data_IF_080509999737
#
_entry.id   IF_080509999737
#
_cell.length_a   1.000
_cell.length_b   1.000
_cell.length_c   1.000
_cell.angle_alpha   90.00
_cell.angle_beta   90.00
_cell.angle_gamma   90.00
#
_symmetry.space_group_name_H-M   'P 1'
#
loop_
_entity.id
_entity.type
_entity.pdbx_description
1 polymer ?
#
# COMPACT_ATOMS: atom_id res chain seq x y z
N UNK A 1 16.00 64.38 -24.22
CA UNK A 1 15.82 63.80 -24.70
C UNK A 1 16.25 62.40 -23.89
N UNK A 2 15.02 62.05 -23.33
CA UNK A 2 14.41 60.87 -22.23
C UNK A 2 13.33 60.66 -22.38
N UNK A 3 12.42 59.73 -23.95
CA UNK A 3 11.34 59.47 -24.28
C UNK A 3 11.35 58.19 -24.89
N UNK A 4 12.71 57.45 -24.46
CA UNK A 4 13.24 56.53 -25.29
C UNK A 4 13.00 54.78 -24.58
N UNK A 5 12.97 55.06 -22.96
CA UNK A 5 13.22 53.63 -22.17
C UNK A 5 11.68 53.66 -21.53
N UNK A 6 10.18 54.41 -22.05
CA UNK A 6 9.35 53.70 -21.42
C UNK A 6 8.67 52.85 -22.09
N UNK A 7 9.04 53.05 -23.64
CA UNK A 7 8.36 52.26 -24.24
C UNK A 7 8.76 50.94 -24.65
N UNK A 8 10.10 50.63 -24.23
CA UNK A 8 10.76 49.25 -24.25
C UNK A 8 10.14 48.36 -22.98
N UNK A 9 9.55 48.74 -22.14
CA UNK A 9 9.45 48.04 -20.74
C UNK A 9 7.91 47.82 -20.61
N UNK A 10 7.22 48.65 -21.44
CA UNK A 10 5.94 48.38 -22.12
C UNK A 10 5.68 46.59 -22.84
N UNK A 11 6.76 46.20 -23.82
CA UNK A 11 6.86 45.68 -24.78
C UNK A 11 7.13 44.10 -23.74
N UNK A 12 7.90 44.54 -22.68
CA UNK A 12 8.11 43.14 -21.95
C UNK A 12 6.67 42.40 -20.99
N UNK A 13 5.91 43.46 -20.67
CA UNK A 13 5.41 42.34 -19.92
C UNK A 13 3.69 41.87 -20.80
N UNK A 14 3.78 42.11 -22.15
CA UNK A 14 3.05 41.44 -23.19
C UNK A 14 3.71 40.11 -23.46
N UNK A 15 4.93 39.49 -23.10
CA UNK A 15 5.05 38.39 -23.51
C UNK A 15 5.14 37.46 -22.25
N UNK A 16 4.57 37.66 -21.39
CA UNK A 16 4.36 36.11 -20.51
C UNK A 16 2.99 35.95 -21.11
N UNK A 17 2.77 35.11 -22.27
CA UNK A 17 2.14 34.53 -22.26
C UNK A 17 2.74 33.39 -21.19
N UNK A 18 1.67 33.11 -20.21
CA UNK A 18 0.82 32.15 -19.20
C UNK A 18 1.12 30.56 -20.59
N UNK A 19 2.00 30.00 -20.90
CA UNK A 19 1.98 28.91 -21.25
C UNK A 19 1.18 28.25 -20.11
N UNK A 20 -0.34 27.65 -20.70
CA UNK A 20 -0.98 27.50 -19.52
C UNK A 20 -0.43 26.15 -19.59
N UNK A 21 -0.33 26.11 -18.25
CA UNK A 21 -0.04 24.40 -17.57
C UNK A 21 -0.40 23.43 -18.26
N UNK A 22 0.49 22.71 -19.32
CA UNK A 22 0.06 21.29 -20.03
C UNK A 22 -0.36 20.45 -18.95
N UNK A 23 -0.99 20.85 -17.74
CA UNK A 23 -1.62 19.70 -17.25
C UNK A 23 -2.12 18.46 -17.65
N UNK A 24 -1.49 17.47 -17.61
CA UNK A 24 -2.60 16.05 -18.22
C UNK A 24 -2.73 15.84 -17.17
N UNK A 25 -4.41 16.14 -16.61
CA UNK A 25 -4.70 16.22 -15.68
C UNK A 25 -5.32 14.64 -16.37
N UNK A 26 -4.35 13.79 -16.03
CA UNK A 26 -4.87 11.78 -16.27
C UNK A 26 -4.09 11.87 -14.62
N UNK A 27 -4.59 10.69 -14.19
CA UNK A 27 -4.25 9.97 -13.00
C UNK A 27 -4.48 8.75 -13.34
N UNK A 28 -3.47 7.73 -13.32
CA UNK A 28 -3.95 6.28 -13.79
C UNK A 28 -3.06 5.69 -12.66
N UNK A 29 -4.12 5.21 -12.50
CA UNK A 29 -4.44 4.19 -10.97
C UNK A 29 -3.81 2.77 -11.76
N UNK A 30 -2.88 2.96 -10.95
CA UNK A 30 -2.22 1.02 -10.70
C UNK A 30 -3.18 -0.06 -9.67
N UNK A 31 -3.28 -1.32 -10.42
CA UNK A 31 -3.95 -2.11 -10.43
C UNK A 31 -2.67 -3.47 -10.04
N UNK A 32 -3.89 -4.33 -8.92
CA UNK A 32 -2.81 -6.11 -8.90
C UNK A 32 -3.51 -7.10 -9.42
N UNK A 33 -5.11 -7.02 -9.85
CA UNK A 33 -5.76 -8.25 -9.89
C UNK A 33 -6.55 -7.77 -11.26
N UNK A 34 -7.56 -8.54 -11.68
CA UNK A 34 -8.33 -8.39 -12.82
C UNK A 34 -9.45 -7.69 -12.37
N UNK A 35 -10.11 -8.16 -11.12
CA UNK A 35 -11.18 -7.43 -10.18
C UNK A 35 -11.03 -5.77 -9.86
N UNK A 36 -9.40 -6.07 -9.35
CA UNK A 36 -8.89 -4.38 -8.99
C UNK A 36 -9.41 -3.70 -10.33
N UNK A 37 -8.53 -4.26 -11.64
CA UNK A 37 -8.80 -3.21 -12.62
C UNK A 37 -9.95 -2.98 -13.46
N UNK A 38 -11.03 -4.07 -12.93
CA UNK A 38 -12.64 -4.07 -13.65
C UNK A 38 -12.87 -2.69 -12.99
N UNK A 39 -12.97 -3.51 -11.23
CA UNK A 39 -13.41 -1.79 -10.66
C UNK A 39 -12.98 -0.78 -11.04
N UNK A 40 -11.74 -0.58 -11.43
CA UNK A 40 -11.02 1.00 -11.78
C UNK A 40 -11.70 1.45 -12.89
N UNK A 41 -11.76 0.73 -14.14
CA UNK A 41 -12.14 0.69 -15.02
C UNK A 41 -13.48 1.27 -14.89
N UNK A 42 -14.27 1.04 -14.06
CA UNK A 42 -16.06 1.03 -13.81
C UNK A 42 -15.52 2.70 -13.69
N UNK A 43 -14.89 2.44 -12.50
CA UNK A 43 -14.62 3.66 -12.33
C UNK A 43 -14.35 5.17 -12.85
N UNK A 44 -13.09 4.81 -13.47
CA UNK A 44 -13.41 5.53 -14.54
C UNK A 44 -14.45 6.44 -15.81
N UNK A 45 -14.84 5.40 -16.02
CA UNK A 45 -16.08 5.13 -16.82
C UNK A 45 -17.08 6.42 -16.21
N UNK A 46 -17.64 6.29 -15.15
CA UNK A 46 -18.26 6.80 -13.81
C UNK A 46 -17.51 8.63 -14.14
N UNK A 47 -16.31 8.36 -13.04
CA UNK A 47 -15.77 9.38 -13.86
C UNK A 47 -15.97 10.55 -14.82
N UNK A 48 -15.80 9.98 -16.08
CA UNK A 48 -15.57 10.72 -17.15
C UNK A 48 -17.29 10.58 -17.65
N UNK A 49 -18.28 10.44 -17.13
CA UNK A 49 -19.80 10.80 -17.12
C UNK A 49 -19.86 12.15 -16.68
N UNK A 50 -19.35 12.04 -15.32
CA UNK A 50 -19.97 13.14 -14.37
C UNK A 50 -18.97 14.70 -14.72
N UNK A 51 -18.41 14.43 -15.40
CA UNK A 51 -17.32 16.17 -16.06
C UNK A 51 -17.79 16.90 -15.66
N UNK A 52 -19.10 17.36 -15.69
CA UNK A 52 -19.58 18.42 -15.40
C UNK A 52 -19.76 18.87 -13.99
N UNK A 53 -19.80 17.93 -12.91
CA UNK A 53 -19.74 18.23 -11.50
C UNK A 53 -18.23 18.79 -10.92
N UNK A 54 -16.99 17.80 -11.92
CA UNK A 54 -15.76 18.29 -11.23
C UNK A 54 -15.34 20.25 -11.78
N UNK A 55 -16.38 20.19 -12.75
CA UNK A 55 -15.78 21.20 -13.58
C UNK A 55 -13.98 21.36 -13.75
N UNK A 56 -13.63 22.46 -13.24
CA UNK A 56 -11.69 22.97 -13.23
C UNK A 56 -11.01 22.05 -12.45
N UNK A 57 -11.92 20.99 -11.46
CA UNK A 57 -11.08 20.13 -11.01
C UNK A 57 -11.11 18.87 -11.63
N UNK A 58 -11.23 18.42 -13.02
CA UNK A 58 -11.94 17.40 -13.40
C UNK A 58 -10.67 16.47 -13.96
N UNK A 59 -10.21 14.83 -12.85
CA UNK A 59 -9.08 14.52 -14.11
C UNK A 59 -9.60 13.01 -14.85
N UNK A 60 -8.59 12.49 -15.61
CA UNK A 60 -9.11 11.74 -16.33
C UNK A 60 -8.77 10.38 -15.78
N UNK A 61 -9.40 9.48 -15.25
CA UNK A 61 -8.81 8.40 -14.61
C UNK A 61 -8.80 7.07 -15.48
N UNK A 62 -7.03 6.46 -15.86
CA UNK A 62 -6.77 5.53 -16.36
C UNK A 62 -6.03 4.59 -14.95
N UNK A 63 -6.36 3.21 -15.45
CA UNK A 63 -6.27 2.15 -14.92
C UNK A 63 -4.86 1.30 -15.99
N UNK A 64 -3.92 1.19 -14.96
CA UNK A 64 -2.75 -0.14 -15.14
C UNK A 64 -3.13 -1.54 -14.46
N UNK A 65 -2.55 -2.57 -14.67
CA UNK A 65 -2.19 -3.61 -13.96
C UNK A 65 -1.46 -3.61 -14.39
N UNK A 66 -0.42 -4.22 -12.80
CA UNK A 66 0.83 -4.94 -12.79
C UNK A 66 0.53 -6.00 -11.72
N UNK A 67 1.83 -7.06 -11.87
CA UNK A 67 1.30 -8.36 -11.38
C UNK A 67 1.46 -8.69 -9.85
N UNK A 68 2.12 -7.49 -9.08
CA UNK A 68 1.64 -7.47 -7.66
C UNK A 68 2.29 -5.81 -7.12
N UNK A 69 2.13 -5.61 -5.94
CA UNK A 69 2.31 -4.47 -5.38
C UNK A 69 3.48 -3.91 -4.84
N UNK A 70 4.58 -4.50 -5.43
CA UNK A 70 6.16 -4.08 -5.96
C UNK A 70 6.32 -3.58 -6.93
N UNK A 71 5.91 -5.07 -8.13
CA UNK A 71 5.84 -4.12 -9.44
C UNK A 71 5.15 -2.69 -9.42
N UNK A 72 3.90 -2.72 -8.94
CA UNK A 72 3.15 -1.20 -9.21
C UNK A 72 3.74 -0.20 -8.34
N UNK A 73 4.54 -0.36 -7.42
CA UNK A 73 5.34 0.68 -6.99
C UNK A 73 6.88 0.92 -8.03
N UNK A 74 7.06 -0.09 -8.34
CA UNK A 74 8.14 0.01 -9.39
C UNK A 74 7.59 0.67 -10.49
N UNK A 75 6.28 0.60 -11.16
CA UNK A 75 5.35 1.37 -12.12
C UNK A 75 5.82 2.71 -12.08
N UNK A 76 5.29 3.54 -10.59
CA UNK A 76 5.29 4.68 -9.93
C UNK A 76 6.63 5.36 -10.17
N UNK A 77 7.79 4.83 -9.21
CA UNK A 77 9.60 4.44 -9.55
C UNK A 77 9.43 5.15 -11.59
N UNK A 78 8.88 4.36 -12.02
CA UNK A 78 9.15 4.66 -14.05
C UNK A 78 7.98 5.29 -14.77
N UNK A 79 7.12 6.26 -13.58
CA UNK A 79 6.59 7.38 -14.43
C UNK A 79 5.27 6.25 -15.24
N UNK A 80 5.48 4.97 -14.85
CA UNK A 80 4.36 4.06 -15.70
C UNK A 80 2.98 4.40 -14.82
N UNK A 81 2.40 4.75 -13.85
CA UNK A 81 1.54 4.84 -13.25
C UNK A 81 1.21 6.15 -11.98
N UNK A 82 0.80 6.82 -11.52
CA UNK A 82 0.53 7.60 -10.59
C UNK A 82 0.14 7.65 -9.52
N UNK A 83 -0.75 6.38 -8.74
CA UNK A 83 -0.83 6.51 -7.58
C UNK A 83 -1.55 4.70 -7.34
N UNK A 84 -1.49 4.07 -6.86
CA UNK A 84 -1.81 3.09 -5.60
C UNK A 84 -2.59 3.45 -4.55
N UNK A 85 -3.15 1.49 -4.17
CA UNK A 85 -3.54 1.77 -2.45
C UNK A 85 -2.33 0.92 -1.66
N UNK A 86 -1.97 0.71 -1.06
CA UNK A 86 -1.14 -0.10 0.16
C UNK A 86 -1.48 -0.39 1.68
N UNK A 87 -1.77 -0.97 2.02
CA UNK A 87 -1.65 -1.41 3.36
C UNK A 87 -0.17 -0.47 4.23
N UNK A 88 -0.73 -0.08 5.57
CA UNK A 88 0.53 0.67 6.25
C UNK A 88 1.50 0.31 6.33
N UNK A 89 1.94 -1.30 5.73
CA UNK A 89 2.80 -1.94 6.07
C UNK A 89 3.92 -1.82 4.96
N UNK A 90 3.21 -1.36 3.85
CA UNK A 90 3.67 -1.89 2.53
C UNK A 90 4.04 -0.52 2.27
N UNK A 91 3.55 0.67 2.72
CA UNK A 91 3.91 2.38 3.09
C UNK A 91 5.21 2.40 3.17
N UNK A 92 5.24 1.51 4.30
CA UNK A 92 6.80 1.58 4.61
C UNK A 92 8.06 1.38 3.49
N UNK A 93 7.85 0.07 3.13
CA UNK A 93 8.45 -0.50 2.06
C UNK A 93 8.36 0.79 0.78
N UNK A 94 7.42 1.39 0.24
CA UNK A 94 7.10 2.18 -0.73
C UNK A 94 7.88 3.32 -0.88
N UNK A 95 7.99 3.60 0.56
CA UNK A 95 8.54 5.49 1.14
C UNK A 95 10.00 4.54 1.10
N UNK A 96 10.59 3.61 1.68
CA UNK A 96 11.78 3.19 1.96
C UNK A 96 12.74 3.45 1.12
N UNK A 97 11.88 2.24 -0.49
CA UNK A 97 12.85 1.81 -1.51
C UNK A 97 11.91 2.39 -2.65
N UNK A 98 11.27 2.67 -2.91
CA UNK A 98 10.50 3.52 -4.26
C UNK A 98 10.39 5.51 -3.96
N UNK A 99 10.78 5.64 -2.71
CA UNK A 99 10.37 7.14 -2.25
C UNK A 99 9.42 7.72 -2.69
N UNK A 100 8.28 6.86 -2.66
CA UNK A 100 6.96 7.32 -2.93
C UNK A 100 6.46 7.63 -1.26
N UNK A 101 4.96 8.76 -1.53
CA UNK A 101 4.88 9.61 -0.40
C UNK A 101 3.41 8.94 -0.10
N UNK A 102 2.69 9.17 0.33
CA UNK A 102 1.23 8.80 0.96
C UNK A 102 0.87 9.80 0.75
N UNK A 103 -0.23 10.02 -0.33
CA UNK A 103 -1.32 11.12 -0.40
C UNK A 103 -2.57 11.36 0.10
N UNK A 104 -2.99 10.24 0.44
CA UNK A 104 -4.28 10.09 0.81
C UNK A 104 -4.23 9.30 2.18
N UNK A 105 -5.49 8.97 2.79
CA UNK A 105 -5.51 7.88 3.77
C UNK A 105 -6.90 7.44 3.90
N UNK A 106 -7.66 6.15 4.11
CA UNK A 106 -8.87 5.97 3.89
C UNK A 106 -9.37 5.91 5.26
N UNK A 107 -10.30 6.33 5.81
CA UNK A 107 -11.21 6.64 6.53
C UNK A 107 -13.00 6.03 6.94
N UNK A 108 -12.62 5.12 7.90
CA UNK A 108 -14.10 4.27 8.02
C UNK A 108 -15.16 5.00 8.47
N UNK A 109 -16.39 4.30 9.12
CA UNK A 109 -17.32 4.97 9.10
C UNK A 109 -17.27 5.80 10.60
N UNK A 110 -16.60 5.10 10.92
CA UNK A 110 -16.00 5.62 12.80
C UNK A 110 -15.50 6.51 12.83
N UNK A 111 -15.02 7.47 11.72
CA UNK A 111 -14.32 8.93 11.58
C UNK A 111 -12.73 8.93 11.98
N UNK A 112 -12.26 8.18 12.78
CA UNK A 112 -11.09 7.44 13.36
C UNK A 112 -9.82 7.19 12.23
N UNK A 113 -8.30 7.82 12.15
CA UNK A 113 -7.73 7.53 11.19
C UNK A 113 -6.88 6.35 12.00
N UNK A 114 -7.30 5.24 12.83
CA UNK A 114 -6.43 4.24 13.29
C UNK A 114 -7.47 3.53 12.84
N UNK A 115 -6.83 1.94 13.05
CA UNK A 115 -7.06 0.62 13.19
C UNK A 115 -6.55 -0.05 14.29
N UNK A 116 -7.63 -1.00 14.58
CA UNK A 116 -7.47 -1.97 15.76
C UNK A 116 -6.63 -3.47 14.95
N UNK A 117 -5.52 -3.70 14.99
CA UNK A 117 -5.34 -5.39 15.51
C UNK A 117 -5.74 -6.28 16.37
N UNK A 118 -6.61 -7.20 15.75
CA UNK A 118 -7.09 -7.76 16.81
C UNK A 118 -6.68 -9.72 16.44
N UNK A 119 -6.47 -10.61 17.20
CA UNK A 119 -6.57 -12.29 17.36
C UNK A 119 -7.99 -12.87 16.98
N UNK A 120 -8.58 -13.25 16.15
CA UNK A 120 -9.94 -13.84 16.13
C UNK A 120 -9.91 -15.41 16.53
N UNK A 121 -10.03 -15.94 17.44
CA UNK A 121 -10.30 -17.20 17.92
C UNK A 121 -11.72 -17.96 17.71
N UNK A 122 -11.99 -19.10 17.21
CA UNK A 122 -13.37 -19.78 17.63
C UNK A 122 -13.48 -19.74 18.84
N UNK A 123 -14.70 -19.65 19.23
CA UNK A 123 -15.30 -19.92 20.72
C UNK A 123 -14.89 -20.86 20.86
N UNK A 124 -14.25 -21.89 21.92
CA UNK A 124 -14.35 -22.78 22.87
C UNK A 124 -13.42 -23.99 21.75
N UNK A 125 -12.63 -23.26 20.42
CA UNK A 125 -11.82 -24.19 20.41
C UNK A 125 -10.43 -24.12 20.78
N UNK A 126 -9.83 -23.30 21.52
CA UNK A 126 -8.68 -23.42 22.03
C UNK A 126 -8.61 -23.08 23.59
N UNK A 127 -9.36 -24.12 24.50
CA UNK A 127 -9.46 -23.43 26.03
C UNK A 127 -8.16 -23.49 26.96
N UNK A 128 -6.97 -23.71 25.86
CA UNK A 128 -5.87 -24.22 27.03
C UNK A 128 -5.18 -22.92 26.43
N UNK A 129 -5.53 -21.98 25.77
CA UNK A 129 -4.98 -20.82 25.54
C UNK A 129 -5.51 -19.51 26.58
N UNK A 130 -4.50 -19.12 27.26
CA UNK A 130 -5.05 -17.93 28.38
C UNK A 130 -4.41 -16.84 28.09
N UNK A 131 -2.98 -17.04 28.02
CA UNK A 131 -1.76 -16.12 27.42
C UNK A 131 -1.24 -16.04 26.04
N UNK A 132 -0.35 -15.28 26.08
CA UNK A 132 0.25 -15.42 24.57
C UNK A 132 0.79 -16.55 24.13
N UNK A 133 1.78 -16.91 24.97
CA UNK A 133 3.33 -17.52 25.11
C UNK A 133 2.05 -19.43 24.69
N UNK A 134 0.84 -19.01 25.44
CA UNK A 134 0.18 -20.40 24.54
C UNK A 134 -0.19 -20.28 23.33
N UNK A 135 -0.14 -19.30 22.45
CA UNK A 135 -0.15 -19.71 21.36
C UNK A 135 1.09 -20.65 20.27
N UNK A 136 2.12 -20.58 21.09
CA UNK A 136 2.69 -21.64 20.74
C UNK A 136 3.11 -22.81 20.53
N UNK A 137 2.69 -23.56 19.07
CA UNK A 137 3.10 -25.09 18.76
C UNK A 137 1.12 -24.86 17.82
N UNK A 138 0.35 -23.21 17.94
CA UNK A 138 -1.13 -23.48 17.60
C UNK A 138 -1.02 -22.96 16.15
N UNK A 139 -1.74 -23.12 15.27
CA UNK A 139 -2.14 -22.83 14.16
C UNK A 139 -2.43 -21.38 13.98
N UNK A 140 -2.12 -20.59 12.94
CA UNK A 140 -2.48 -18.89 13.34
C UNK A 140 -2.53 -18.45 11.15
N UNK A 141 -3.43 -17.91 11.48
CA UNK A 141 -3.66 -17.24 9.55
C UNK A 141 -3.82 -15.90 9.94
N UNK A 142 -2.71 -15.87 8.82
CA UNK A 142 -2.19 -14.48 8.68
C UNK A 142 -2.99 -14.05 7.43
N UNK A 143 -3.18 -12.66 6.58
CA UNK A 143 -3.84 -12.21 5.92
C UNK A 143 -2.82 -11.79 4.78
N UNK A 144 -1.58 -11.15 5.37
CA UNK A 144 -0.14 -11.11 4.22
C UNK A 144 0.86 -11.02 5.12
N UNK A 145 2.06 -11.62 4.63
CA UNK A 145 3.32 -11.41 5.29
C UNK A 145 3.63 -9.78 4.99
N UNK A 146 4.42 -9.12 5.54
CA UNK A 146 4.39 -7.81 5.58
C UNK A 146 3.31 -6.60 6.01
N UNK A 147 2.37 -6.77 5.93
CA UNK A 147 1.03 -6.13 6.24
C UNK A 147 1.19 -5.49 7.54
N UNK A 148 0.92 -4.61 8.02
CA UNK A 148 1.03 -4.15 9.45
C UNK A 148 -0.02 -4.70 10.57
N UNK A 149 -1.58 -4.49 10.13
CA UNK A 149 -2.25 -5.34 11.21
C UNK A 149 -2.04 -6.64 11.32
N UNK A 150 -1.88 -7.25 9.99
CA UNK A 150 -1.81 -8.93 10.19
C UNK A 150 -0.56 -9.33 10.39
N UNK A 151 1.03 -8.99 10.34
CA UNK A 151 1.89 -9.30 10.66
C UNK A 151 2.38 -8.26 11.26
N UNK A 152 3.05 -7.38 11.00
CA UNK A 152 4.31 -6.63 11.89
C UNK A 152 3.42 -6.13 13.45
N UNK A 153 2.25 -6.04 13.54
CA UNK A 153 2.08 -6.30 15.15
C UNK A 153 1.97 -6.92 15.66
N UNK A 154 1.37 -8.28 15.07
CA UNK A 154 1.03 -9.46 15.94
C UNK A 154 2.67 -10.30 15.95
N UNK A 155 2.90 -10.48 14.96
CA UNK A 155 4.97 -11.00 15.15
C UNK A 155 5.82 -10.30 16.47
N UNK A 156 5.65 -8.84 16.22
CA UNK A 156 6.03 -7.60 17.41
C UNK A 156 5.74 -8.28 18.25
N UNK A 157 4.60 -8.14 18.38
CA UNK A 157 3.45 -8.59 20.07
C UNK A 157 4.28 -9.67 21.13
N UNK A 158 4.20 -10.94 19.70
CA UNK A 158 4.63 -12.20 20.01
C UNK A 158 6.34 -12.12 20.46
N UNK A 159 7.33 -11.57 20.03
CA UNK A 159 8.53 -11.58 20.20
C UNK A 159 8.91 -10.75 21.23
N UNK A 160 7.77 -9.40 21.76
CA UNK A 160 7.87 -8.84 23.08
C UNK A 160 7.50 -9.85 24.24
N UNK A 161 6.33 -10.10 24.03
CA UNK A 161 5.42 -10.50 25.28
C UNK A 161 5.01 -11.83 25.03
N UNK A 162 5.13 -12.50 24.13
CA UNK A 162 4.43 -14.26 23.51
C UNK A 162 5.60 -15.22 23.84
N UNK A 163 6.53 -14.57 23.80
CA UNK A 163 8.14 -15.78 24.29
C UNK A 163 8.59 -16.18 22.64
N UNK A 164 8.16 -15.49 21.53
CA UNK A 164 8.38 -15.60 20.26
C UNK A 164 10.32 -15.86 20.43
N UNK A 165 10.43 -16.64 19.69
CA UNK A 165 12.08 -16.32 19.54
C UNK A 165 12.83 -15.88 18.11
N UNK A 166 13.62 -15.46 17.98
CA UNK A 166 14.00 -14.87 16.75
C UNK A 166 15.37 -15.50 17.12
N UNK A 167 15.10 -16.45 15.58
CA UNK A 167 16.23 -17.44 15.17
C UNK A 167 16.72 -16.53 13.92
N UNK A 168 16.15 -15.54 13.31
CA UNK A 168 16.95 -15.43 12.43
C UNK A 168 16.49 -13.83 12.07
N UNK A 169 17.17 -13.10 12.23
CA UNK A 169 16.92 -11.21 12.02
C UNK A 169 16.62 -10.93 10.52
N UNK A 170 16.99 -11.45 9.59
CA UNK A 170 16.73 -11.32 8.25
C UNK A 170 15.56 -12.16 8.00
N UNK A 171 14.76 -13.30 8.31
CA UNK A 171 13.70 -13.94 7.71
C UNK A 171 12.69 -14.11 9.47
N UNK A 172 12.09 -13.49 9.02
CA UNK A 172 11.38 -13.53 10.54
C UNK A 172 10.10 -14.94 10.02
N UNK A 173 9.83 -14.68 8.99
CA UNK A 173 8.87 -15.94 8.51
C UNK A 173 9.06 -17.72 9.05
N UNK A 174 10.76 -17.57 9.01
CA UNK A 174 11.37 -18.88 9.64
C UNK A 174 10.93 -18.95 11.40
N UNK A 175 11.31 -17.50 12.08
CA UNK A 175 10.89 -17.25 13.38
C UNK A 175 9.46 -17.94 13.74
N UNK A 176 8.45 -17.27 13.18
CA UNK A 176 7.01 -17.50 13.21
C UNK A 176 6.84 -19.13 12.82
N UNK A 177 7.72 -19.61 11.80
CA UNK A 177 7.44 -21.56 11.35
C UNK A 177 7.93 -22.09 12.63
N UNK A 178 9.06 -21.83 13.74
CA UNK A 178 9.01 -22.48 14.29
C UNK A 178 8.43 -21.90 15.96
N UNK A 179 7.78 -21.25 15.82
CA UNK A 179 6.79 -20.92 17.28
C UNK A 179 5.20 -21.42 16.31
N UNK A 180 4.80 -21.12 15.60
CA UNK A 180 3.30 -21.58 15.36
C UNK A 180 3.27 -22.94 14.58
N UNK A 181 4.06 -23.39 13.79
CA UNK A 181 4.31 -24.47 12.83
C UNK A 181 3.65 -24.24 11.77
N UNK A 182 3.07 -25.45 10.93
CA UNK A 182 1.80 -25.33 9.66
C UNK A 182 1.26 -24.40 9.96
N UNK A 183 1.12 -23.24 9.38
CA UNK A 183 0.41 -22.08 9.16
C UNK A 183 -0.33 -21.52 7.84
N UNK A 184 -0.72 -20.56 8.00
CA UNK A 184 -1.53 -20.19 6.36
C UNK A 184 -0.83 -18.07 6.93
N UNK A 185 0.33 -17.88 5.68
CA UNK A 185 0.33 -16.35 5.44
C UNK A 185 0.57 -16.14 4.29
N UNK A 186 -0.80 -15.15 3.70
CA UNK A 186 -0.39 -14.74 2.34
C UNK A 186 1.26 -14.14 1.91
N UNK A 187 1.35 -13.73 0.62
CA UNK A 187 2.70 -14.15 0.14
C UNK A 187 3.96 -14.20 1.09
N UNK A 188 4.09 -15.51 2.06
CA UNK A 188 5.17 -16.33 3.06
C UNK A 188 6.10 -16.87 2.01
N UNK A 189 5.77 -17.05 0.35
CA UNK A 189 6.66 -17.45 -0.25
C UNK A 189 7.55 -17.10 -1.43
N UNK A 190 7.12 -15.10 -0.97
CA UNK A 190 8.12 -14.35 -1.85
C UNK A 190 9.46 -14.37 -1.45
N UNK A 191 10.23 -14.61 -2.27
CA UNK A 191 11.85 -14.38 -2.33
C UNK A 191 12.38 -13.21 -0.34
N UNK A 192 11.88 -12.21 -1.20
CA UNK A 192 11.45 -11.14 -0.67
C UNK A 192 11.85 -11.54 1.10
N UNK A 193 10.63 -12.45 1.62
CA UNK A 193 10.11 -12.74 2.91
C UNK A 193 11.19 -14.05 3.23
N UNK A 194 10.91 -14.76 2.24
CA UNK A 194 11.72 -16.25 2.47
C UNK A 194 12.50 -16.90 1.18
N UNK A 195 14.06 -16.45 1.54
CA UNK A 195 14.81 -16.55 0.44
C UNK A 195 15.22 -18.01 0.66
N UNK A 196 15.01 -18.93 1.95
CA UNK A 196 15.27 -19.84 2.07
C UNK A 196 13.69 -21.36 1.63
N UNK A 197 12.81 -20.07 1.15
CA UNK A 197 11.59 -21.63 0.60
C UNK A 197 10.99 -22.25 1.62
N UNK A 198 11.25 -21.92 3.10
CA UNK A 198 10.46 -22.70 4.42
C UNK A 198 8.83 -22.32 4.13
N UNK A 199 8.00 -23.48 4.46
CA UNK A 199 6.57 -23.36 4.15
C UNK A 199 5.87 -23.02 5.52
N UNK A 200 4.94 -21.93 5.45
CA UNK A 200 4.17 -21.00 5.76
C UNK A 200 2.65 -21.29 5.14
N UNK A 201 2.77 -22.53 4.17
CA UNK A 201 1.57 -23.34 3.59
C UNK A 201 1.03 -24.22 4.03
N UNK A 202 -0.37 -24.59 4.29
CA UNK A 202 -0.99 -25.82 4.83
C UNK A 202 -1.43 -26.27 2.79
N UNK A 203 -1.16 -27.37 2.26
CA UNK A 203 -1.99 -28.01 1.02
C UNK A 203 -3.54 -27.77 1.75
#
# INVERSE_FOLDING_TARGET
MRTGYVFLVFLIFICIRINGLNTNNTVTWCTVSDNEQNKCEAFSNAVARDVTFFGKSYFTVKCKQAFNKEECMSMLDQEKAEMTTLDAGEVFIAGRYHSLVPIMQEIYESGVNYQYTVAVVKKGSLPDVQTLENLRGKRACFAGVGTLASWIIPIHTLMKQGGMEIIDCNNHVKSTIKYFGPSCAVNSLIDKYNPLGMLLKYK
#
